data_IF_827835627290
#
_entry.id   IF_827835627290
#
_cell.length_a   1.000
_cell.length_b   1.000
_cell.length_c   1.000
_cell.angle_alpha   90.00
_cell.angle_beta   90.00
_cell.angle_gamma   90.00
#
_symmetry.space_group_name_H-M   'P 1'
#
loop_
_entity.id
_entity.type
_entity.pdbx_description
1 polymer ?
#
# COMPACT_ATOMS: atom_id res chain seq x y z
N UNK A 1 22.70 -58.93 12.05
CA UNK A 1 22.05 -57.67 11.56
C UNK A 1 22.17 -56.68 13.25
N UNK A 2 22.48 -55.83 13.44
CA UNK A 2 22.30 -55.40 14.68
C UNK A 2 21.66 -53.59 14.32
N UNK A 3 20.61 -53.24 14.46
CA UNK A 3 19.26 -52.30 14.29
C UNK A 3 19.61 -51.39 14.93
N UNK A 4 20.84 -50.39 14.70
CA UNK A 4 20.94 -48.98 15.99
C UNK A 4 19.49 -48.03 15.30
N UNK A 5 19.52 -47.67 16.12
CA UNK A 5 17.95 -46.71 16.09
C UNK A 5 18.92 -45.46 16.44
N UNK A 6 18.92 -44.45 15.71
CA UNK A 6 19.36 -43.15 15.87
C UNK A 6 18.03 -42.35 16.54
N UNK A 7 18.12 -42.33 18.49
CA UNK A 7 17.45 -40.94 18.21
C UNK A 7 17.76 -39.58 18.75
N UNK A 8 17.23 -38.56 17.78
CA UNK A 8 17.70 -37.04 17.82
C UNK A 8 16.94 -36.55 19.00
N UNK A 9 18.04 -36.64 20.41
CA UNK A 9 17.23 -35.26 21.23
C UNK A 9 17.60 -33.82 20.67
N UNK A 10 16.54 -33.44 19.90
CA UNK A 10 16.04 -32.33 19.76
C UNK A 10 16.36 -31.49 21.26
N UNK A 11 17.59 -30.95 21.54
CA UNK A 11 17.08 -29.64 22.73
C UNK A 11 16.20 -29.04 22.37
N UNK A 12 15.27 -28.15 23.15
CA UNK A 12 14.37 -26.86 22.62
C UNK A 12 15.67 -26.10 23.22
N UNK A 13 15.84 -24.95 22.37
CA UNK A 13 16.52 -23.94 22.58
C UNK A 13 15.25 -22.68 23.27
N UNK A 14 15.66 -22.35 24.21
CA UNK A 14 14.90 -21.02 24.62
C UNK A 14 14.81 -19.94 23.48
N UNK A 15 13.59 -19.72 23.11
CA UNK A 15 12.76 -18.39 22.76
C UNK A 15 13.91 -16.88 23.61
N UNK A 16 14.47 -16.02 22.84
CA UNK A 16 14.52 -14.95 23.25
C UNK A 16 13.56 -14.32 23.81
N UNK A 17 13.46 -13.74 25.13
CA UNK A 17 12.42 -12.85 25.39
C UNK A 17 12.26 -11.59 24.69
N UNK A 18 11.10 -11.73 23.94
CA UNK A 18 10.51 -10.42 23.04
C UNK A 18 10.89 -9.48 23.70
N UNK A 19 11.08 -8.11 23.81
CA UNK A 19 10.91 -7.04 24.21
C UNK A 19 9.45 -6.90 25.15
N UNK A 20 9.93 -6.61 26.55
CA UNK A 20 9.13 -6.52 27.22
C UNK A 20 8.38 -4.96 26.67
N UNK A 21 6.90 -4.13 27.03
CA UNK A 21 6.85 -3.29 26.37
C UNK A 21 7.00 -2.24 27.35
N UNK A 22 8.38 -2.11 27.15
CA UNK A 22 8.96 -0.63 27.79
C UNK A 22 7.40 0.57 27.43
N UNK A 23 7.49 1.25 28.57
CA UNK A 23 6.65 2.25 28.78
C UNK A 23 6.92 3.59 28.18
N UNK A 24 6.21 3.35 26.57
CA UNK A 24 6.69 4.58 25.66
C UNK A 24 5.06 5.17 26.27
N UNK A 25 5.32 5.91 27.24
CA UNK A 25 4.21 6.95 27.64
C UNK A 25 3.61 7.81 26.56
N UNK A 26 1.93 7.64 25.97
CA UNK A 26 1.43 8.19 25.31
C UNK A 26 -0.11 7.53 26.20
N UNK A 27 -0.91 8.83 26.88
CA UNK A 27 -2.24 8.41 27.28
C UNK A 27 -2.96 7.09 26.55
N UNK A 28 -3.52 6.32 26.72
CA UNK A 28 -4.70 5.64 26.22
C UNK A 28 -5.41 6.40 25.13
N UNK A 29 -5.55 7.81 25.46
CA UNK A 29 -6.22 8.86 25.10
C UNK A 29 -5.59 9.29 23.39
N UNK A 30 -4.15 9.48 23.72
CA UNK A 30 -3.02 10.02 22.59
C UNK A 30 -3.15 8.45 21.88
N UNK A 31 -2.91 7.17 21.94
CA UNK A 31 -2.81 6.21 21.17
C UNK A 31 -4.07 6.39 20.82
N UNK A 32 -5.44 6.36 21.19
CA UNK A 32 -6.45 6.41 20.01
C UNK A 32 -6.50 7.70 19.33
N UNK A 33 -6.17 8.72 19.62
CA UNK A 33 -6.11 9.93 18.95
C UNK A 33 -5.19 9.63 17.37
N UNK A 34 -3.85 9.05 17.54
CA UNK A 34 -3.38 8.54 16.35
C UNK A 34 -4.06 7.63 15.54
N UNK A 35 -4.59 6.52 16.03
CA UNK A 35 -5.67 5.93 15.06
C UNK A 35 -6.39 6.64 14.19
N UNK A 36 -7.40 7.64 15.25
CA UNK A 36 -8.30 8.63 14.91
C UNK A 36 -7.43 9.44 13.20
N UNK A 37 -6.05 9.61 13.61
CA UNK A 37 -5.55 10.35 12.40
C UNK A 37 -5.16 9.67 11.44
N UNK A 38 -4.84 8.42 11.51
CA UNK A 38 -4.65 7.68 10.63
C UNK A 38 -5.72 7.18 9.55
N UNK A 39 -6.85 7.06 10.24
CA UNK A 39 -8.58 6.45 10.09
C UNK A 39 -8.77 7.44 9.18
N UNK A 40 -8.53 8.89 9.31
CA UNK A 40 -8.77 10.07 8.43
C UNK A 40 -8.36 9.99 7.17
N UNK A 41 -6.56 9.22 7.16
CA UNK A 41 -6.37 9.35 5.47
C UNK A 41 -7.44 8.26 4.62
N UNK A 42 -7.86 7.23 5.50
CA UNK A 42 -8.69 6.10 4.91
C UNK A 42 -9.92 6.64 4.38
N UNK A 43 -10.41 7.24 5.48
CA UNK A 43 -11.94 7.88 4.69
C UNK A 43 -11.88 9.16 3.52
N UNK A 44 -10.46 9.87 3.22
CA UNK A 44 -10.42 10.51 1.96
C UNK A 44 -10.25 9.60 0.90
N UNK A 45 -9.50 8.46 1.23
CA UNK A 45 -9.08 7.46 0.45
C UNK A 45 -10.26 7.17 -0.97
N UNK A 46 -11.76 6.57 -0.14
CA UNK A 46 -12.84 6.58 -0.60
C UNK A 46 -13.25 7.58 -1.28
N UNK A 47 -13.35 9.37 -1.09
CA UNK A 47 -13.66 10.12 -1.86
C UNK A 47 -12.68 10.53 -2.67
N UNK A 48 -11.70 10.72 -2.87
CA UNK A 48 -10.69 10.83 -4.19
C UNK A 48 -10.70 9.89 -5.11
N UNK A 49 -11.15 8.77 -4.87
CA UNK A 49 -11.30 7.25 -6.18
C UNK A 49 -12.50 7.49 -6.44
N UNK A 50 -13.47 8.19 -5.74
CA UNK A 50 -14.76 7.81 -6.43
C UNK A 50 -14.59 9.25 -7.20
N UNK A 51 -14.55 10.42 -6.95
CA UNK A 51 -14.12 11.51 -7.64
C UNK A 51 -13.14 11.36 -9.01
N UNK A 52 -11.70 10.58 -8.94
CA UNK A 52 -11.30 10.45 -10.44
C UNK A 52 -11.93 9.49 -10.99
N UNK A 53 -12.93 8.18 -10.44
CA UNK A 53 -13.53 7.69 -11.69
C UNK A 53 -14.50 8.45 -12.67
N UNK A 54 -15.28 9.89 -11.76
CA UNK A 54 -16.04 10.84 -12.20
C UNK A 54 -16.29 10.95 -13.05
N UNK A 55 -14.80 11.84 -13.17
CA UNK A 55 -13.83 12.67 -13.87
C UNK A 55 -13.11 12.07 -14.87
N UNK A 56 -12.11 11.00 -14.80
CA UNK A 56 -11.34 9.98 -15.78
C UNK A 56 -12.26 8.88 -16.80
N UNK A 57 -13.34 8.87 -15.80
CA UNK A 57 -14.03 7.77 -15.91
C UNK A 57 -13.53 5.99 -15.58
N UNK A 58 -14.43 4.98 -16.84
CA UNK A 58 -13.75 4.09 -15.99
C UNK A 58 -13.12 3.20 -17.22
N UNK A 59 -11.98 3.83 -17.27
CA UNK A 59 -10.67 3.62 -18.77
C UNK A 59 -9.57 3.94 -18.22
N UNK A 60 -8.80 2.86 -18.45
CA UNK A 60 -6.98 3.13 -18.11
C UNK A 60 -6.67 4.58 -18.69
N UNK A 61 -5.85 5.21 -18.65
CA UNK A 61 -4.87 6.07 -19.45
C UNK A 61 -3.75 5.69 -20.42
N UNK A 62 -3.49 4.71 -19.89
CA UNK A 62 -2.17 3.94 -20.18
C UNK A 62 -2.61 2.73 -21.70
N UNK A 63 -3.61 1.87 -21.46
CA UNK A 63 -3.69 0.93 -22.26
C UNK A 63 -4.72 0.66 -22.67
N UNK A 64 -5.69 1.80 -22.91
CA UNK A 64 -6.75 2.63 -23.51
C UNK A 64 -8.33 1.45 -22.80
N UNK A 65 -7.88 0.07 -21.91
CA UNK A 65 -8.65 -1.13 -21.03
C UNK A 65 -9.72 -0.22 -20.99
N UNK A 66 -11.33 -0.67 -21.00
CA UNK A 66 -12.68 -0.51 -20.54
C UNK A 66 -12.90 -1.15 -19.39
N UNK A 67 -13.67 -0.44 -18.66
CA UNK A 67 -14.23 -1.18 -17.31
C UNK A 67 -15.59 -1.28 -17.26
N UNK A 68 -15.98 -2.00 -16.56
CA UNK A 68 -17.55 -1.99 -15.87
C UNK A 68 -17.63 -2.43 -14.62
N UNK A 69 -19.15 -2.48 -14.02
CA UNK A 69 -19.24 -2.60 -12.31
C UNK A 69 -18.74 -4.38 -11.95
N UNK A 70 -18.00 -4.67 -12.79
CA UNK A 70 -17.86 -6.02 -12.44
C UNK A 70 -16.21 -5.83 -12.08
N UNK A 71 -15.88 -5.43 -12.97
CA UNK A 71 -14.22 -5.29 -13.13
C UNK A 71 -13.61 -4.16 -12.20
N UNK A 72 -14.31 -3.10 -12.25
CA UNK A 72 -13.95 -1.99 -11.79
C UNK A 72 -12.83 -1.61 -10.36
N UNK A 73 -12.96 -2.44 -9.91
CA UNK A 73 -11.78 -3.13 -8.71
C UNK A 73 -10.48 -2.92 -9.10
N UNK A 74 -10.49 -3.43 -10.31
CA UNK A 74 -9.25 -3.17 -10.72
C UNK A 74 -8.67 -2.06 -11.48
N UNK A 75 -9.31 -1.22 -11.63
CA UNK A 75 -9.23 0.28 -12.30
C UNK A 75 -8.63 0.83 -11.04
N UNK A 76 -7.63 1.92 -10.82
CA UNK A 76 -6.73 2.08 -9.32
C UNK A 76 -6.58 3.61 -10.04
N UNK A 77 -6.56 4.28 -8.94
CA UNK A 77 -5.82 6.00 -8.90
C UNK A 77 -4.66 5.68 -9.02
N UNK A 78 -4.09 6.30 -10.02
CA UNK A 78 -2.20 6.48 -9.69
C UNK A 78 -1.96 8.17 -9.60
N UNK A 79 -1.15 8.61 -8.28
CA UNK A 79 -1.15 10.30 -8.54
C UNK A 79 0.18 10.54 -9.01
N UNK A 80 0.04 11.02 -9.77
CA UNK A 80 0.91 11.70 -10.74
C UNK A 80 2.37 12.44 -10.06
N UNK A 81 2.27 13.20 -9.36
CA UNK A 81 3.44 14.14 -8.56
C UNK A 81 3.72 12.72 -7.45
N UNK A 82 3.31 11.25 -7.16
CA UNK A 82 4.00 10.48 -6.48
C UNK A 82 3.38 11.19 -4.92
N UNK A 83 2.45 12.22 -4.69
CA UNK A 83 1.77 12.28 -3.28
C UNK A 83 0.41 12.25 -3.16
N UNK A 84 0.35 11.40 -2.32
CA UNK A 84 -1.18 11.02 -1.99
C UNK A 84 -1.67 11.44 -1.24
N UNK A 85 -1.64 12.72 -0.71
CA UNK A 85 -2.22 13.61 0.30
C UNK A 85 -2.13 14.94 -0.98
N UNK A 86 -1.68 15.03 -2.46
CA UNK A 86 -2.40 16.05 -3.36
C UNK A 86 -3.47 15.68 -4.21
N UNK A 87 -4.42 15.87 -3.79
CA UNK A 87 -5.88 15.92 -3.94
C UNK A 87 -6.84 16.34 -4.59
N UNK A 88 -6.95 17.26 -5.81
CA UNK A 88 -6.82 18.53 -6.07
C UNK A 88 -8.54 17.60 -6.47
N UNK A 89 -9.63 18.85 -6.27
CA UNK A 89 -10.48 18.83 -6.48
C UNK A 89 -11.05 19.00 -8.44
N UNK A 90 -10.11 18.76 -8.91
CA UNK A 90 -10.05 18.62 -10.38
C UNK A 90 -9.84 17.63 -11.14
N UNK A 91 -9.15 16.59 -10.07
CA UNK A 91 -8.61 15.31 -10.63
C UNK A 91 -7.44 15.42 -11.30
N UNK A 92 -6.50 16.87 -11.06
CA UNK A 92 -5.63 17.07 -12.35
C UNK A 92 -4.11 16.34 -11.92
N UNK A 93 -3.95 15.53 -10.81
CA UNK A 93 -3.04 14.81 -10.19
C UNK A 93 -3.40 13.75 -9.94
N UNK A 94 -4.40 13.36 -10.98
CA UNK A 94 -4.59 11.81 -10.51
C UNK A 94 -4.96 11.12 -12.49
N UNK A 95 -4.97 9.79 -12.15
CA UNK A 95 -5.23 9.46 -13.73
C UNK A 95 -5.51 7.59 -13.39
N UNK A 96 -6.39 7.07 -13.58
CA UNK A 96 -7.03 5.95 -13.62
C UNK A 96 -5.88 5.10 -14.37
N UNK A 97 -5.19 3.86 -14.04
CA UNK A 97 -4.58 3.01 -14.38
C UNK A 97 -4.97 1.38 -14.09
N UNK A 98 -5.41 0.62 -14.61
CA UNK A 98 -5.35 -1.15 -14.60
C UNK A 98 -4.16 -0.94 -13.50
N UNK A 99 -4.20 -2.26 -12.72
CA UNK A 99 -3.53 -2.39 -11.97
C UNK A 99 -1.71 -2.95 -12.42
N UNK A 100 -1.84 -3.51 -13.81
CA UNK A 100 -0.63 -3.86 -14.77
C UNK A 100 0.19 -2.30 -14.83
N UNK A 101 -0.67 -1.66 -15.12
CA UNK A 101 -0.11 -0.27 -15.74
C UNK A 101 0.35 0.51 -14.36
N UNK A 102 -0.46 0.72 -13.56
CA UNK A 102 0.17 1.31 -12.20
C UNK A 102 1.46 0.53 -11.70
N UNK A 103 1.59 -0.78 -11.72
CA UNK A 103 2.63 -1.18 -10.90
C UNK A 103 3.91 -1.35 -12.10
N UNK A 104 3.33 -1.15 -13.38
CA UNK A 104 4.72 -0.51 -14.23
C UNK A 104 5.40 0.68 -13.89
N UNK A 105 4.00 1.71 -14.29
CA UNK A 105 4.64 3.37 -13.69
C UNK A 105 5.08 3.25 -11.83
N UNK A 106 4.84 2.89 -11.43
CA UNK A 106 5.86 2.89 -10.04
C UNK A 106 6.91 1.65 -10.20
N UNK A 107 7.19 1.28 -11.23
CA UNK A 107 8.59 0.45 -11.24
C UNK A 107 9.58 1.29 -11.75
N UNK A 108 8.60 2.42 -12.96
CA UNK A 108 9.62 2.79 -13.80
C UNK A 108 10.26 4.43 -12.60
N UNK A 109 9.14 4.55 -12.11
CA UNK A 109 9.98 6.05 -11.22
C UNK A 109 10.79 5.45 -10.27
N UNK A 110 10.59 3.90 -9.75
CA UNK A 110 11.82 3.40 -9.24
C UNK A 110 12.88 3.51 -9.47
N UNK A 111 12.93 2.75 -11.02
CA UNK A 111 13.98 2.72 -11.73
C UNK A 111 14.64 4.05 -12.03
N UNK A 112 13.70 5.26 -12.67
CA UNK A 112 14.42 6.05 -12.91
C UNK A 112 15.35 6.77 -11.89
N UNK A 113 14.66 6.57 -10.13
CA UNK A 113 15.01 7.52 -8.75
C UNK A 113 16.32 6.77 -9.11
N UNK A 114 16.56 5.80 -9.39
CA UNK A 114 18.00 4.41 -8.35
C UNK A 114 19.13 4.96 -10.10
N UNK A 115 18.90 5.20 -11.41
CA UNK A 115 19.12 5.42 -12.17
C UNK A 115 20.18 6.85 -11.99
N UNK A 116 18.77 8.10 -11.39
CA UNK A 116 19.57 9.12 -11.56
C UNK A 116 20.13 9.74 -10.02
N UNK A 117 20.57 8.52 -9.45
CA UNK A 117 21.11 8.74 -8.35
C UNK A 117 20.16 9.44 -6.93
N UNK A 118 19.08 9.84 -7.27
CA UNK A 118 18.20 10.42 -6.53
C UNK A 118 17.76 9.42 -5.25
N UNK A 119 18.13 9.90 -4.35
CA UNK A 119 17.87 8.93 -2.88
C UNK A 119 16.23 10.26 -2.74
#
# INVERSE_FOLDING_TARGET
MARTRFGHKRKARPLPAGPSPAASGGSAKEAAQRLKAQAAVGKNAADYRRRSLDIHGWICAKCAREFDETNLHLLTVHHRDGNPRNNPPDGSNWENLCTYCHDDEHSRDRLGRYLSGEK
#
